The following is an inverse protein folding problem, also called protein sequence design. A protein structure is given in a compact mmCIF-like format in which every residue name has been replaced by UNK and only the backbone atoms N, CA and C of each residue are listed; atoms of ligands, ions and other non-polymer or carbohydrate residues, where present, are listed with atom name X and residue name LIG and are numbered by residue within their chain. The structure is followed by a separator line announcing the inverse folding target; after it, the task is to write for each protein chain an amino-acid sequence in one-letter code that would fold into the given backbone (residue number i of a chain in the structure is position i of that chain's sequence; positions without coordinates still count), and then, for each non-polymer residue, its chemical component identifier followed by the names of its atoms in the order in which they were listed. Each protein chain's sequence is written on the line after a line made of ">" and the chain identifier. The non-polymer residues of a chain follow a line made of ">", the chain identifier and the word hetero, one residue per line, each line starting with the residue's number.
data_IF_709330426701
#
_entry.id   IF_709330426701
#
_cell.length_a   1.000
_cell.length_b   1.000
_cell.length_c   1.000
_cell.angle_alpha   90.00
_cell.angle_beta   90.00
_cell.angle_gamma   90.00
#
_symmetry.space_group_name_H-M   'P 1'
#
loop_
_entity.id
_entity.type
_entity.pdbx_description
1 polymer ?
#
# COMPACT_ATOMS: atom_id res chain seq x y z
N UNK A 1 5.86 -17.51 -1.21
CA UNK A 1 6.63 -16.82 -1.75
C UNK A 1 8.14 -15.84 -1.00
N UNK A 2 9.21 -16.47 -1.31
CA UNK A 2 10.19 -16.01 0.03
C UNK A 2 10.50 -14.65 0.00
N UNK A 3 9.67 -13.61 -1.19
CA UNK A 3 9.92 -12.53 -1.50
C UNK A 3 8.87 -11.41 -0.90
N UNK A 4 7.72 -11.97 -0.82
CA UNK A 4 6.75 -11.39 -0.34
C UNK A 4 7.00 -11.19 1.16
N UNK A 5 8.17 -12.82 2.18
CA UNK A 5 7.99 -12.45 3.75
C UNK A 5 9.30 -11.60 3.35
N UNK A 6 10.25 -11.66 3.09
CA UNK A 6 11.45 -10.73 3.04
C UNK A 6 10.91 -9.16 3.70
N UNK A 7 9.75 -9.31 2.21
CA UNK A 7 9.72 -7.94 2.39
C UNK A 7 8.54 -7.66 3.37
N UNK A 8 7.80 -7.98 4.37
CA UNK A 8 6.98 -7.56 5.11
C UNK A 8 8.01 -7.26 6.67
N UNK A 9 9.04 -8.62 6.55
CA UNK A 9 9.97 -9.19 7.35
C UNK A 9 10.71 -7.61 7.87
N UNK A 10 11.27 -6.62 6.28
CA UNK A 10 11.80 -5.58 6.84
C UNK A 10 11.20 -4.48 6.86
N UNK A 11 10.01 -4.43 6.31
CA UNK A 11 9.02 -3.38 6.70
C UNK A 11 7.99 -2.98 8.16
N UNK A 12 7.67 -3.86 8.39
CA UNK A 12 7.61 -4.15 9.47
C UNK A 12 8.24 -3.99 10.98
N UNK A 13 9.36 -4.61 10.64
CA UNK A 13 10.43 -4.32 11.74
C UNK A 13 11.47 -2.89 11.57
N UNK A 14 11.27 -2.10 10.41
CA UNK A 14 12.06 -1.08 10.92
C UNK A 14 11.34 -0.02 10.51
N UNK A 15 10.09 0.32 11.11
CA UNK A 15 9.41 1.20 11.24
C UNK A 15 9.10 2.61 10.54
N UNK A 16 9.47 2.07 8.47
CA UNK A 16 9.43 2.88 7.48
C UNK A 16 7.90 3.06 7.21
N UNK A 17 7.06 3.83 7.77
CA UNK A 17 6.10 4.55 6.54
C UNK A 17 5.74 4.24 5.64
N UNK A 18 4.65 3.93 5.13
CA UNK A 18 4.11 4.29 3.83
C UNK A 18 3.83 5.64 2.88
N UNK A 19 4.46 6.19 2.23
CA UNK A 19 4.18 7.74 1.64
C UNK A 19 2.82 7.39 0.72
N UNK A 20 1.54 8.03 0.95
CA UNK A 20 0.04 8.51 0.48
C UNK A 20 0.49 7.84 -0.98
N UNK A 21 1.29 8.77 -1.95
CA UNK A 21 1.50 8.59 -3.18
C UNK A 21 1.64 6.75 -3.60
N UNK A 22 2.69 6.31 -2.73
CA UNK A 22 3.08 5.12 -2.89
C UNK A 22 2.18 4.16 -2.53
N UNK A 23 1.31 4.25 -1.52
CA UNK A 23 0.05 3.31 -1.02
C UNK A 23 -1.01 3.36 -1.82
N UNK A 24 -1.27 4.48 -2.62
CA UNK A 24 -2.05 4.28 -4.01
C UNK A 24 -1.67 3.86 -5.05
N UNK A 25 -0.52 4.19 -5.56
CA UNK A 25 -0.13 3.14 -6.68
C UNK A 25 -0.05 1.40 -6.23
N UNK A 26 0.30 1.00 -5.29
CA UNK A 26 0.42 0.04 -4.78
C UNK A 26 -1.12 -0.58 -4.55
N UNK A 27 -1.87 0.37 -4.30
CA UNK A 27 -3.01 -0.35 -3.66
C UNK A 27 -3.78 -0.32 -5.13
N UNK A 28 -4.09 0.44 -6.37
CA UNK A 28 -4.32 0.32 -7.55
C UNK A 28 -3.25 -0.35 -8.43
N UNK A 29 -2.82 -1.26 -8.26
CA UNK A 29 -1.64 -2.40 -8.79
C UNK A 29 -0.82 -1.74 -10.12
N UNK A 30 -0.70 -0.27 -9.82
CA UNK A 30 0.38 0.01 -10.47
C UNK A 30 2.44 -0.27 -10.52
N UNK A 31 2.35 -0.49 -8.89
CA UNK A 31 3.76 -1.42 -8.09
C UNK A 31 3.40 -2.90 -8.72
N UNK A 32 2.68 -3.59 -9.52
CA UNK A 32 2.49 -5.01 -9.43
C UNK A 32 3.66 -5.98 -10.48
N UNK A 33 4.51 -6.66 -10.22
CA UNK A 33 5.32 -7.11 -10.88
C UNK A 33 4.28 -8.31 -11.84
N UNK A 34 4.95 -8.90 -13.09
CA UNK A 34 4.86 -10.23 -13.35
C UNK A 34 5.31 -11.21 -13.14
N UNK A 35 4.76 -12.46 -14.12
CA UNK A 35 5.36 -13.55 -13.75
C UNK A 35 7.06 -14.04 -13.45
N UNK A 36 8.07 -12.98 -13.48
CA UNK A 36 9.35 -13.18 -13.85
C UNK A 36 10.12 -12.38 -12.91
N UNK A 37 8.99 -11.38 -12.05
CA UNK A 37 9.72 -10.93 -11.34
C UNK A 37 9.72 -9.34 -11.51
N UNK A 38 9.62 -8.61 -12.55
CA UNK A 38 9.41 -7.39 -13.27
C UNK A 38 8.17 -6.31 -12.96
N UNK A 39 8.74 -5.19 -13.01
CA UNK A 39 7.14 -4.36 -13.01
C UNK A 39 6.47 -4.20 -14.63
N UNK A 40 5.26 -4.22 -14.14
CA UNK A 40 4.06 -4.56 -15.10
C UNK A 40 4.04 -2.81 -16.03
N UNK A 41 4.46 -2.00 -14.92
CA UNK A 41 4.52 -0.47 -15.53
C UNK A 41 5.79 0.11 -15.32
N UNK A 42 5.99 1.10 -16.31
CA UNK A 42 6.96 1.99 -16.12
C UNK A 42 6.65 3.51 -15.84
N UNK A 43 7.80 4.17 -14.73
CA UNK A 43 7.15 5.22 -14.02
C UNK A 43 6.51 6.04 -15.00
N UNK A 44 6.63 6.18 -16.20
CA UNK A 44 5.87 7.12 -16.87
C UNK A 44 4.73 6.51 -17.59
N UNK A 45 4.58 5.21 -17.34
CA UNK A 45 3.21 4.70 -17.73
C UNK A 45 2.19 5.28 -16.33
N UNK A 46 3.12 4.91 -15.43
CA UNK A 46 2.33 5.41 -13.86
C UNK A 46 2.06 6.92 -13.80
N UNK A 47 3.00 7.48 -13.95
CA UNK A 47 2.81 9.05 -13.82
C UNK A 47 1.43 9.67 -14.95
N UNK A 48 1.18 8.80 -16.17
CA UNK A 48 0.06 9.05 -17.32
C UNK A 48 -0.89 8.65 -16.15
N UNK A 49 -0.92 7.51 -15.60
CA UNK A 49 -2.31 6.89 -14.87
C UNK A 49 -2.45 8.27 -13.50
N UNK A 50 -1.32 8.27 -13.43
CA UNK A 50 -1.70 9.71 -12.36
C UNK A 50 -2.19 10.95 -12.54
N UNK A 51 -2.15 11.22 -13.60
CA UNK A 51 -2.66 12.25 -13.96
C UNK A 51 -4.02 12.08 -14.94
N UNK A 52 -4.06 11.53 -14.79
CA UNK A 52 -5.81 11.18 -15.30
C UNK A 52 -6.86 11.28 -14.33
N UNK A 53 -8.28 11.58 -14.99
CA UNK A 53 -9.17 12.63 -14.21
C UNK A 53 -9.54 11.49 -13.23
N UNK A 54 -9.55 12.13 -12.12
CA UNK A 54 -10.46 11.30 -10.99
C UNK A 54 -8.94 10.39 -10.28
N UNK A 55 -8.03 10.19 -10.49
CA UNK A 55 -6.86 9.39 -10.20
C UNK A 55 -6.52 10.14 -8.62
N UNK A 56 -6.33 11.25 -8.61
CA UNK A 56 -6.18 11.64 -7.28
C UNK A 56 -8.02 11.47 -5.92
N UNK A 57 -9.14 11.56 -6.92
CA UNK A 57 -9.95 11.25 -6.01
C UNK A 57 -10.31 9.84 -5.45
N UNK A 58 -9.89 9.41 -6.13
CA UNK A 58 -9.96 7.72 -5.60
C UNK A 58 -9.08 7.38 -4.73
N UNK A 59 -7.43 8.25 -4.49
CA UNK A 59 -6.80 8.43 -3.85
C UNK A 59 -7.12 8.26 -2.39
N UNK A 60 -7.89 9.80 -2.55
CA UNK A 60 -8.78 10.38 -1.38
C UNK A 60 -9.36 10.04 -1.00
N UNK A 61 -10.03 8.94 -1.49
CA UNK A 61 -11.65 8.09 -0.91
C UNK A 61 -10.53 6.97 -0.37
N UNK A 62 -9.45 6.71 -1.24
CA UNK A 62 -9.23 5.10 -0.10
C UNK A 62 -8.32 6.15 0.82
N UNK A 63 -7.57 6.77 0.69
CA UNK A 63 -6.90 6.88 1.95
C UNK A 63 -7.81 7.96 3.11
N UNK A 64 -8.76 8.60 3.00
CA UNK A 64 -9.82 8.39 3.60
C UNK A 64 -10.79 7.48 4.64
N UNK A 65 -11.15 6.17 4.11
CA UNK A 65 -11.14 5.13 4.37
C UNK A 65 -10.56 4.78 5.28
N UNK A 66 -8.99 4.35 5.18
CA UNK A 66 -7.70 3.31 5.81
C UNK A 66 -7.95 4.41 7.04
N UNK A 67 -7.68 5.67 6.81
CA UNK A 67 -7.34 6.23 8.33
C UNK A 67 -8.36 7.13 8.83
N UNK A 68 -9.14 6.50 8.71
CA UNK A 68 -10.86 6.75 9.33
C UNK A 68 -10.86 8.84 9.35
N UNK A 69 -10.88 9.41 8.60
CA UNK A 69 -10.45 10.77 8.53
C UNK A 69 -11.63 11.45 7.21
N UNK A 70 -11.93 12.64 7.28
CA UNK A 70 -12.88 13.08 6.24
C UNK A 70 -12.11 13.28 4.88
N UNK A 71 -12.63 13.37 3.68
CA UNK A 71 -12.05 13.00 2.35
C UNK A 71 -11.33 14.83 2.18
N UNK A 72 -12.13 15.72 2.94
CA UNK A 72 -11.86 17.22 2.67
C UNK A 72 -10.51 17.63 3.32
N UNK A 73 -10.55 16.87 4.66
CA UNK A 73 -8.60 17.22 5.49
C UNK A 73 -7.78 16.36 4.27
N UNK A 74 -7.70 15.87 3.31
CA UNK A 74 -6.97 14.99 2.89
C UNK A 74 -6.63 15.72 1.21
N UNK A 75 -7.67 15.92 1.11
CA UNK A 75 -7.84 16.78 -0.35
C UNK A 75 -6.84 18.26 0.30
N UNK A 76 -6.99 18.60 1.51
CA UNK A 76 -5.84 19.82 1.74
C UNK A 76 -4.51 19.63 1.64
N UNK A 77 -4.46 18.24 1.69
CA UNK A 77 -2.18 17.86 2.10
C UNK A 77 -1.80 18.39 0.67
N UNK A 78 -2.12 19.46 -0.14
CA UNK A 78 -1.07 19.47 -1.10
C UNK A 78 -1.71 19.23 -2.15
N UNK A 79 -1.17 19.74 -3.66
CA UNK A 79 -1.91 19.53 -5.06
C UNK A 79 -1.35 18.49 -5.59
N UNK A 80 -2.04 17.51 -6.72
CA UNK A 80 -1.69 16.62 -7.48
C UNK A 80 -1.66 15.18 -6.19
N UNK A 81 -0.68 14.25 -6.67
CA UNK A 81 -0.61 13.14 -5.86
C UNK A 81 0.73 13.27 -4.87
N UNK A 82 1.26 14.24 -4.46
CA UNK A 82 2.60 14.41 -3.74
C UNK A 82 2.33 14.27 -2.13
N UNK A 83 1.06 14.79 -2.08
CA UNK A 83 0.33 15.21 -0.86
C UNK A 83 1.68 15.49 0.48
N UNK A 84 2.10 16.62 0.07
CA UNK A 84 3.12 17.11 0.64
C UNK A 84 2.91 18.18 1.58
N UNK A 85 1.71 18.77 2.11
CA UNK A 85 0.99 19.50 2.80
C UNK A 85 0.54 18.40 4.09
N UNK A 86 0.84 17.37 4.60
CA UNK A 86 1.15 16.51 5.57
C UNK A 86 1.44 17.39 6.92
N UNK A 87 0.44 17.40 7.41
CA UNK A 87 1.30 18.25 9.44
C UNK A 87 2.20 17.23 9.43
N UNK A 88 3.63 18.21 9.65
CA UNK A 88 4.79 17.05 10.22
C UNK A 88 4.70 16.77 11.65
N UNK A 89 3.64 17.15 12.77
CA UNK A 89 2.98 15.98 13.56
C UNK A 89 2.62 14.79 13.75
N UNK A 90 1.64 14.60 12.24
CA UNK A 90 0.99 13.74 11.72
C UNK A 90 1.57 12.63 10.71
N UNK A 91 2.48 13.15 9.72
CA UNK A 91 2.96 12.38 8.65
C UNK A 91 3.45 11.01 9.03
N UNK A 92 4.39 10.86 10.07
CA UNK A 92 4.49 9.66 10.42
C UNK A 92 3.74 9.06 11.09
N UNK A 93 2.69 8.98 12.23
CA UNK A 93 2.17 8.37 12.11
C UNK A 93 0.75 7.99 10.41
N UNK A 94 0.44 8.68 9.99
CA UNK A 94 -0.41 8.53 8.84
C UNK A 94 0.33 7.35 7.66
N UNK A 95 1.30 7.43 7.71
CA UNK A 95 1.94 6.65 6.74
C UNK A 95 2.60 5.45 7.48
N UNK A 96 2.78 5.49 9.02
CA UNK A 96 2.77 4.19 9.35
C UNK A 96 1.84 3.52 9.31
N UNK A 97 0.38 3.82 9.22
CA UNK A 97 -1.09 2.89 9.28
C UNK A 97 -0.91 2.55 7.92
N UNK A 98 -1.14 3.34 6.86
CA UNK A 98 -1.04 3.40 5.20
C UNK A 98 0.01 1.88 5.27
N UNK A 99 1.14 1.76 5.94
CA UNK A 99 2.63 0.90 5.74
C UNK A 99 1.74 -0.41 6.74
N UNK A 100 1.11 -0.43 7.82
CA UNK A 100 0.44 -1.21 8.26
C UNK A 100 -0.70 -2.12 7.60
N UNK A 101 -1.73 -1.22 6.79
CA UNK A 101 -2.92 -1.88 6.15
C UNK A 101 -1.85 -2.59 4.76
N UNK A 102 -1.17 -1.99 3.77
CA UNK A 102 0.01 -2.03 2.85
C UNK A 102 -0.17 -3.78 3.09
N UNK A 103 0.65 -3.73 4.53
CA UNK A 103 1.64 -5.33 5.08
C UNK A 103 0.12 -6.29 5.28
N UNK A 104 -0.79 -5.79 5.83
CA UNK A 104 -2.05 -6.93 6.23
C UNK A 104 -2.61 -7.12 4.75
N UNK A 105 -2.62 -5.97 3.59
CA UNK A 105 -3.25 -6.47 2.21
C UNK A 105 -1.86 -7.81 1.55
N UNK A 106 -0.96 -7.47 1.73
CA UNK A 106 -0.10 -8.36 1.16
C UNK A 106 -0.17 -9.74 1.93
N UNK A 107 -0.28 -10.19 2.86
CA UNK A 107 -0.51 -11.17 3.84
C UNK A 107 -1.66 -11.74 3.26
N UNK A 108 -2.65 -10.85 3.53
CA UNK A 108 -3.98 -11.61 3.52
C UNK A 108 -3.89 -12.14 1.95
N UNK A 109 -3.61 -11.22 0.91
CA UNK A 109 -3.59 -12.04 -0.54
C UNK A 109 -2.65 -13.42 -0.54
N UNK A 110 -1.38 -13.10 -0.08
CA UNK A 110 -0.07 -14.87 -0.22
C UNK A 110 -1.34 -15.87 0.86
N UNK A 111 -1.82 -15.28 1.43
CA UNK A 111 -2.79 -16.75 2.11
C UNK A 111 -3.70 -17.06 1.68
N UNK A 112 -4.54 -15.84 1.13
CA UNK A 112 -5.62 -16.64 0.03
C UNK A 112 -5.32 -17.69 -1.30
N UNK A 113 -3.68 -17.08 -1.64
CA UNK A 113 -2.95 -17.88 -2.53
C UNK A 113 -2.71 -19.39 -2.04
N UNK A 114 -3.18 -19.46 -0.81
CA UNK A 114 -2.84 -21.39 -0.09
C UNK A 114 -3.58 -22.06 -0.35
N UNK A 115 -3.07 -23.31 -0.73
CA UNK A 115 -4.17 -24.37 -0.49
C UNK A 115 -4.54 -24.37 1.25
N UNK A 116 -5.65 -25.36 1.45
CA UNK A 116 -6.36 -25.21 2.66
C UNK A 116 -5.12 -26.16 3.40
N UNK A 117 -4.86 -26.83 2.64
CA UNK A 117 -3.99 -27.90 3.72
C UNK A 117 -2.38 -27.26 3.79
N UNK A 118 -1.98 -26.30 3.43
CA UNK A 118 -0.91 -25.34 3.52
C UNK A 118 -1.30 -24.19 4.81
N UNK A 119 -2.43 -23.95 4.27
CA UNK A 119 -2.84 -23.15 5.78
C UNK A 119 -3.43 -23.70 7.19
N UNK A 120 -3.44 -25.13 6.92
CA UNK A 120 -3.94 -25.81 7.92
C UNK A 120 -2.39 -25.86 8.92
N UNK A 121 -1.80 -26.52 8.16
CA UNK A 121 0.02 -26.52 8.70
C UNK A 121 0.63 -25.45 9.10
N UNK A 122 0.18 -24.53 8.57
CA UNK A 122 0.88 -23.23 9.19
C UNK A 122 0.19 -22.41 10.40
N UNK A 123 -0.92 -22.77 10.20
CA UNK A 123 -1.99 -22.35 11.27
C UNK A 123 -1.67 -22.97 12.72
N UNK A 124 -1.62 -24.80 12.24
CA UNK A 124 -1.38 -25.77 13.55
C UNK A 124 0.42 -25.69 13.72
N UNK A 125 1.25 -25.15 13.16
CA UNK A 125 2.60 -24.71 13.79
C UNK A 125 2.58 -24.65 15.38
N UNK A 126 2.57 -25.17 16.11
CA UNK A 126 2.42 -25.87 17.47
C UNK A 126 1.58 -26.80 18.08
N UNK A 127 1.49 -27.91 18.16
CA UNK A 127 1.82 -28.54 19.07
C UNK A 127 2.75 -30.02 19.05
#
# INVERSE_FOLDING_TARGET
>A
DQVATKILKTRVLNGQGMHPRRFCRRWFGLEALNQYGQPCYTESDIVMVESEHGYREKCINLIAKVLKIKPNTIHRWGKGVEFDKISPDKRQQYEMYLGYVDSLRVLATSLAGLDEGLLLRLLNWEQ
#
